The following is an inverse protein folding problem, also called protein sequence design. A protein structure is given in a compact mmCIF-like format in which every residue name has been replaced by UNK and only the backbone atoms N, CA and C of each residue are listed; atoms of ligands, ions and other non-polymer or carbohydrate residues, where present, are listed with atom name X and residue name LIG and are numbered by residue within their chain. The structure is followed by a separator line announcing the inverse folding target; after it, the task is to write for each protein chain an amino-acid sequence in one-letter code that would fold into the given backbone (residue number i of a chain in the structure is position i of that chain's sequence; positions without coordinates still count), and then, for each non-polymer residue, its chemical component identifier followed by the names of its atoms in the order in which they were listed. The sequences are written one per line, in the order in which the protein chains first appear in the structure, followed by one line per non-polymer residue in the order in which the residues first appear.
data_IF_980752468672
#
_entry.id   IF_980752468672
#
_cell.length_a   1.000
_cell.length_b   1.000
_cell.length_c   1.000
_cell.angle_alpha   90.00
_cell.angle_beta   90.00
_cell.angle_gamma   90.00
#
_symmetry.space_group_name_H-M   'P 1'
#
loop_
_entity.id
_entity.type
_entity.pdbx_description
1 polymer ?
#
# COMPACT_ATOMS: atom_id res chain seq x y z
N UNK A 1 42.02 24.14 11.63
CA UNK A 1 41.25 23.81 10.51
C UNK A 1 39.81 24.60 11.12
N UNK A 2 39.77 25.30 9.98
CA UNK A 2 38.88 26.17 9.49
C UNK A 2 37.50 25.62 9.30
N UNK A 3 36.37 25.60 9.66
CA UNK A 3 35.11 25.66 9.56
C UNK A 3 34.63 26.06 8.27
N UNK A 4 34.70 25.01 7.13
CA UNK A 4 33.46 25.22 6.23
C UNK A 4 32.58 25.86 5.93
N UNK A 5 32.30 27.12 5.57
CA UNK A 5 31.09 28.03 6.00
C UNK A 5 29.66 27.75 4.90
N UNK A 6 29.29 26.96 5.32
CA UNK A 6 27.99 26.57 4.28
C UNK A 6 27.35 27.72 3.53
N UNK A 7 27.47 27.51 1.94
CA UNK A 7 26.77 29.02 1.73
C UNK A 7 25.60 29.79 1.83
N UNK A 8 26.08 30.96 1.99
CA UNK A 8 24.70 31.79 2.36
C UNK A 8 23.77 31.53 1.44
N UNK A 9 22.70 31.28 2.59
CA UNK A 9 21.25 31.28 1.83
C UNK A 9 20.50 32.68 0.81
N UNK A 10 19.95 32.27 0.42
CA UNK A 10 19.87 32.99 -1.11
C UNK A 10 18.92 34.26 -0.99
N UNK A 11 19.54 35.56 -0.48
CA UNK A 11 18.92 37.11 -0.53
C UNK A 11 17.12 37.16 -0.64
N UNK A 12 16.73 37.00 -1.78
CA UNK A 12 15.68 37.03 -2.20
C UNK A 12 14.52 35.80 -1.15
N UNK A 13 15.07 34.74 -1.26
CA UNK A 13 14.38 33.93 -0.38
C UNK A 13 14.12 34.02 1.19
N UNK A 14 15.32 34.62 1.89
CA UNK A 14 15.19 35.38 3.10
C UNK A 14 14.53 36.80 3.63
N UNK A 15 14.45 37.28 2.26
CA UNK A 15 13.83 38.40 2.24
C UNK A 15 12.32 38.28 2.27
N UNK A 16 11.98 37.24 1.34
CA UNK A 16 10.56 37.09 1.40
C UNK A 16 10.30 36.05 3.02
N UNK A 17 11.00 35.51 3.66
CA UNK A 17 10.76 34.76 4.82
C UNK A 17 10.94 35.91 5.83
N UNK A 18 11.25 37.05 5.73
CA UNK A 18 11.75 37.92 6.66
C UNK A 18 9.73 38.92 6.52
N UNK A 19 9.80 39.13 5.32
CA UNK A 19 8.34 40.14 5.22
C UNK A 19 6.99 39.14 5.51
N UNK A 20 7.35 38.29 6.13
CA UNK A 20 5.74 36.84 6.43
C UNK A 20 6.09 37.02 8.09
N UNK A 21 6.85 37.42 8.86
CA UNK A 21 7.28 37.16 10.32
C UNK A 21 7.67 36.10 10.63
N UNK A 22 8.42 34.90 9.50
CA UNK A 22 8.24 33.55 10.04
C UNK A 22 10.21 33.53 10.95
N UNK A 23 10.11 33.59 11.93
CA UNK A 23 11.11 32.78 12.81
C UNK A 23 12.08 32.06 11.91
N UNK A 24 13.32 32.46 11.37
CA UNK A 24 14.22 32.06 10.70
C UNK A 24 14.89 30.85 11.59
N UNK A 25 15.02 31.00 12.49
CA UNK A 25 15.46 29.63 13.57
C UNK A 25 14.18 28.78 13.53
N UNK A 26 13.66 28.34 12.77
CA UNK A 26 12.30 27.27 13.12
C UNK A 26 13.16 25.85 12.84
N UNK A 27 13.59 25.06 13.71
CA UNK A 27 13.97 23.63 14.18
C UNK A 27 13.41 22.84 13.89
N UNK A 28 11.74 23.20 13.70
CA UNK A 28 11.09 22.13 12.82
C UNK A 28 11.51 20.89 12.22
N UNK A 29 11.47 19.38 12.26
CA UNK A 29 12.24 18.63 11.94
C UNK A 29 10.70 18.11 11.22
N UNK A 30 11.22 17.46 9.65
CA UNK A 30 10.25 17.31 9.10
C UNK A 30 9.59 15.74 9.93
N UNK A 31 10.12 15.13 10.54
CA UNK A 31 9.27 13.68 11.72
C UNK A 31 8.34 14.54 12.51
N UNK A 32 8.99 15.36 13.34
CA UNK A 32 7.70 16.25 13.54
C UNK A 32 6.51 17.06 13.50
N UNK A 33 6.96 17.83 12.25
CA UNK A 33 6.03 18.05 11.00
C UNK A 33 4.79 17.32 10.66
N UNK A 34 5.33 15.97 10.64
CA UNK A 34 4.72 14.78 9.85
C UNK A 34 3.62 14.19 10.71
N UNK A 35 4.36 14.26 12.32
CA UNK A 35 3.18 14.19 13.17
C UNK A 35 2.40 14.53 13.64
N UNK A 36 2.58 16.47 14.13
CA UNK A 36 1.61 17.14 13.73
C UNK A 36 0.42 17.11 13.07
N UNK A 37 0.82 17.43 11.70
CA UNK A 37 0.15 16.89 10.48
C UNK A 37 -0.64 15.90 10.45
N UNK A 38 -0.44 14.36 11.18
CA UNK A 38 -1.13 13.48 11.28
C UNK A 38 -2.14 13.63 12.47
N UNK A 39 -1.99 14.38 13.08
CA UNK A 39 -2.74 14.36 14.72
C UNK A 39 -3.55 15.02 14.51
N UNK A 40 -3.46 16.05 13.28
CA UNK A 40 -4.74 17.10 13.43
C UNK A 40 -5.15 16.75 11.37
N UNK A 41 -5.02 15.64 11.14
CA UNK A 41 -5.63 14.87 9.49
C UNK A 41 -7.05 14.87 10.23
N UNK A 42 -8.07 15.30 9.51
CA UNK A 42 -9.23 14.77 9.15
C UNK A 42 -9.28 13.99 8.47
N UNK A 43 -10.57 13.25 8.08
CA UNK A 43 -10.80 11.79 7.07
C UNK A 43 -11.19 10.63 7.67
N UNK A 44 -11.34 10.41 6.14
CA UNK A 44 -11.39 8.36 6.92
C UNK A 44 -10.46 7.81 7.36
N UNK A 45 -10.59 7.30 8.63
CA UNK A 45 -9.48 6.20 9.59
C UNK A 45 -8.73 5.32 8.51
N UNK A 46 -8.98 4.70 7.65
CA UNK A 46 -8.14 3.44 6.66
C UNK A 46 -7.31 4.67 6.22
N UNK A 47 -7.35 6.08 5.49
CA UNK A 47 -6.51 6.84 5.35
C UNK A 47 -5.45 7.73 6.21
N UNK A 48 -5.87 7.70 7.37
CA UNK A 48 -5.19 8.17 8.54
C UNK A 48 -3.60 6.91 8.63
N UNK A 49 -4.65 5.95 8.98
CA UNK A 49 -3.63 4.37 9.52
C UNK A 49 -2.92 4.35 7.73
N UNK A 50 -3.07 4.59 6.60
CA UNK A 50 -2.24 4.51 5.51
C UNK A 50 -1.13 5.48 5.63
N UNK A 51 -1.01 6.62 5.98
CA UNK A 51 -0.53 7.75 6.02
C UNK A 51 0.24 7.46 7.42
N UNK A 52 0.07 7.30 8.24
CA UNK A 52 0.82 6.75 9.73
C UNK A 52 1.59 6.16 9.33
N UNK A 53 0.84 4.64 8.48
CA UNK A 53 2.08 3.52 8.28
C UNK A 53 3.29 3.73 6.51
N UNK A 54 3.04 5.19 6.34
CA UNK A 54 4.03 5.70 5.32
C UNK A 54 4.80 6.12 5.83
N UNK A 55 4.70 6.98 7.04
CA UNK A 55 4.93 7.94 7.94
C UNK A 55 6.31 7.37 9.14
N UNK A 56 5.79 6.51 9.69
CA UNK A 56 6.44 5.48 10.42
C UNK A 56 7.51 4.56 10.18
N UNK A 57 6.95 4.05 8.64
CA UNK A 57 7.98 2.66 7.74
C UNK A 57 8.83 3.63 7.27
N UNK A 58 8.51 4.75 6.36
CA UNK A 58 9.09 5.32 5.01
C UNK A 58 10.03 6.39 5.37
N UNK A 59 9.06 7.40 6.02
CA UNK A 59 9.79 8.53 5.85
C UNK A 59 10.41 9.10 6.98
N UNK A 60 9.81 8.81 8.29
CA UNK A 60 10.18 9.42 9.53
C UNK A 60 11.74 8.94 9.74
N UNK A 61 12.09 7.01 9.53
CA UNK A 61 13.34 6.66 9.64
C UNK A 61 14.68 7.10 8.64
N UNK A 62 14.32 8.05 7.39
CA UNK A 62 15.18 8.46 6.28
C UNK A 62 15.29 9.55 6.41
N UNK A 63 13.83 10.22 6.73
CA UNK A 63 13.72 11.78 6.09
C UNK A 63 13.31 12.87 7.12
N UNK A 64 12.91 12.24 8.83
CA UNK A 64 12.48 12.29 9.90
C UNK A 64 13.25 13.52 10.32
N UNK A 65 14.69 13.59 10.73
CA UNK A 65 15.45 14.14 11.06
C UNK A 65 16.18 15.13 10.47
N UNK A 66 15.69 15.39 8.99
CA UNK A 66 15.90 16.77 8.58
C UNK A 66 15.20 17.84 8.82
N UNK A 67 15.86 18.92 8.70
CA UNK A 67 15.04 19.98 9.22
C UNK A 67 13.77 20.46 7.77
N UNK A 68 12.33 20.33 7.86
CA UNK A 68 11.45 20.72 7.26
C UNK A 68 12.11 22.27 6.25
N UNK A 69 12.83 23.40 6.32
CA UNK A 69 12.92 23.96 5.27
C UNK A 69 13.99 24.32 5.11
N UNK A 70 14.79 22.57 5.30
CA UNK A 70 15.90 22.53 4.40
C UNK A 70 16.07 21.28 3.60
N UNK A 71 14.46 20.40 3.55
CA UNK A 71 14.41 19.28 2.45
C UNK A 71 14.12 19.60 0.90
N UNK A 72 15.06 19.32 0.73
CA UNK A 72 15.48 19.15 -0.97
C UNK A 72 14.61 18.27 -1.86
N UNK A 73 14.80 18.53 -3.16
CA UNK A 73 14.35 17.11 -4.35
C UNK A 73 15.60 16.03 -4.38
N UNK A 74 16.62 16.28 -3.84
CA UNK A 74 17.81 15.53 -3.71
C UNK A 74 17.50 14.36 -2.41
N UNK A 75 17.28 15.08 -1.35
CA UNK A 75 16.86 13.86 -0.32
C UNK A 75 15.90 13.21 -0.22
N UNK A 76 15.29 13.33 -1.27
CA UNK A 76 13.99 12.47 -1.47
C UNK A 76 14.49 11.77 -3.00
N UNK A 77 15.03 12.27 -3.73
CA UNK A 77 15.71 11.05 -4.84
C UNK A 77 16.83 10.02 -3.46
N UNK A 78 17.58 10.38 -3.09
CA UNK A 78 18.55 9.35 -2.49
C UNK A 78 17.40 8.41 -1.28
N UNK A 79 16.34 8.84 -0.77
CA UNK A 79 15.57 8.25 -0.17
C UNK A 79 14.97 7.30 -0.40
N UNK A 80 14.38 7.71 -2.04
CA UNK A 80 14.04 6.43 -2.73
C UNK A 80 14.59 5.60 -3.22
N UNK A 81 15.63 6.16 -3.35
CA UNK A 81 17.11 5.24 -4.18
C UNK A 81 17.45 4.41 -2.75
N UNK A 82 17.35 4.60 -1.93
CA UNK A 82 18.09 3.77 -0.73
C UNK A 82 16.78 2.69 -0.04
N UNK A 83 15.23 2.95 -0.46
CA UNK A 83 14.31 2.42 -0.68
C UNK A 83 14.57 1.05 -1.85
N UNK A 84 14.86 1.43 -2.72
CA UNK A 84 14.95 0.53 -4.17
C UNK A 84 16.61 0.27 -3.26
N UNK A 85 17.35 0.17 -3.21
CA UNK A 85 18.37 -0.47 -2.73
C UNK A 85 17.76 -1.76 -1.91
N UNK A 86 17.23 -1.50 -0.29
CA UNK A 86 16.73 -2.29 0.39
C UNK A 86 16.08 -3.54 -0.34
N UNK A 87 15.02 -3.26 -1.48
CA UNK A 87 14.20 -4.05 -1.92
C UNK A 87 15.13 -5.46 -2.29
N UNK A 88 15.92 -4.81 -3.55
CA UNK A 88 17.13 -5.86 -3.70
C UNK A 88 17.51 -6.92 -2.45
N UNK A 89 18.00 -6.34 -1.20
CA UNK A 89 18.60 -7.24 -0.48
C UNK A 89 17.46 -7.90 0.22
N UNK A 90 16.17 -7.28 0.11
CA UNK A 90 14.42 -7.91 0.47
C UNK A 90 14.50 -9.31 -0.37
N UNK A 91 14.62 -9.04 -1.51
CA UNK A 91 14.45 -9.76 -2.86
C UNK A 91 15.37 -10.85 -2.59
N UNK A 92 16.66 -10.85 -2.25
CA UNK A 92 17.47 -11.65 -2.51
C UNK A 92 17.13 -12.54 -1.09
N UNK A 93 17.02 -12.12 -0.06
CA UNK A 93 16.93 -12.79 1.29
C UNK A 93 15.61 -13.66 0.97
N UNK A 94 14.53 -13.51 0.48
CA UNK A 94 13.11 -13.93 0.51
C UNK A 94 13.24 -14.76 -0.13
N UNK A 95 14.17 -14.97 -1.47
CA UNK A 95 14.64 -15.89 -2.75
C UNK A 95 15.44 -17.01 -2.00
N UNK A 96 16.17 -17.15 -1.34
CA UNK A 96 16.93 -17.83 -0.38
C UNK A 96 16.20 -18.17 0.84
N UNK A 97 15.53 -17.44 1.29
CA UNK A 97 13.84 -18.09 1.96
C UNK A 97 13.24 -19.24 1.52
N UNK A 98 12.90 -18.62 0.35
CA UNK A 98 11.91 -19.92 -0.33
C UNK A 98 12.63 -20.92 -0.83
N UNK A 99 13.65 -21.27 -1.40
CA UNK A 99 14.73 -22.24 -1.81
C UNK A 99 14.88 -23.17 -0.99
N UNK A 100 15.03 -22.61 0.55
CA UNK A 100 15.25 -23.44 1.97
C UNK A 100 14.15 -24.40 2.03
N UNK A 101 12.60 -23.37 2.19
CA UNK A 101 11.71 -24.28 2.01
C UNK A 101 11.40 -25.23 1.09
N UNK A 102 11.77 -25.33 -0.17
CA UNK A 102 11.82 -25.86 -1.30
C UNK A 102 12.32 -27.38 -1.01
N UNK A 103 13.83 -26.91 -0.32
CA UNK A 103 14.75 -27.84 -0.47
C UNK A 103 14.47 -29.08 1.08
N UNK A 104 14.11 -27.86 1.84
CA UNK A 104 13.08 -28.90 3.26
C UNK A 104 12.12 -29.58 2.68
N UNK A 105 11.11 -29.02 1.49
CA UNK A 105 10.00 -30.17 0.99
C UNK A 105 10.53 -31.06 0.65
N UNK A 106 11.41 -31.63 -0.14
CA UNK A 106 12.13 -32.84 -0.79
C UNK A 106 12.66 -33.40 0.15
N UNK A 107 13.40 -32.94 1.33
CA UNK A 107 13.67 -34.37 2.35
C UNK A 107 12.63 -35.18 2.38
N UNK A 108 12.65 -36.51 2.04
CA UNK A 108 11.49 -37.65 2.62
C UNK A 108 11.34 -37.22 4.32
N UNK A 109 10.03 -37.52 4.71
CA UNK A 109 9.71 -37.25 6.26
C UNK A 109 10.20 -38.68 6.58
N UNK A 110 10.17 -39.80 6.48
CA UNK A 110 10.43 -40.80 7.26
C UNK A 110 11.75 -41.51 7.20
N UNK A 111 12.17 -41.85 8.32
CA UNK A 111 13.76 -41.91 8.05
C UNK A 111 14.46 -41.57 9.48
N UNK A 112 15.40 -42.13 10.76
CA UNK A 112 15.91 -41.36 11.13
C UNK A 112 17.24 -40.31 10.50
N UNK A 113 18.31 -40.58 9.88
CA UNK A 113 18.23 -39.25 9.38
C UNK A 113 18.06 -38.04 8.35
N UNK A 114 16.89 -38.41 7.49
CA UNK A 114 16.06 -37.40 6.97
C UNK A 114 15.54 -36.17 7.92
N UNK A 115 14.89 -37.18 9.43
CA UNK A 115 14.16 -36.18 10.40
C UNK A 115 15.61 -35.52 11.00
N UNK A 116 16.77 -35.67 11.16
CA UNK A 116 17.62 -34.92 11.71
C UNK A 116 17.72 -33.90 10.71
N UNK A 117 18.23 -34.50 9.34
CA UNK A 117 18.43 -33.25 8.23
C UNK A 117 17.53 -32.37 8.42
N UNK A 118 15.90 -32.54 8.47
CA UNK A 118 14.87 -31.59 8.30
C UNK A 118 15.24 -30.63 9.30
N UNK A 119 15.19 -31.41 10.70
CA UNK A 119 15.49 -30.54 11.92
C UNK A 119 16.64 -29.54 11.70
N UNK A 120 18.12 -29.79 11.32
CA UNK A 120 19.00 -29.29 11.18
C UNK A 120 18.60 -28.12 10.15
N UNK A 121 17.63 -28.22 9.23
CA UNK A 121 17.51 -27.09 8.24
C UNK A 121 16.47 -26.17 8.36
N UNK A 122 15.45 -27.22 9.09
CA UNK A 122 14.42 -25.91 9.72
C UNK A 122 15.35 -25.28 11.24
N UNK A 123 16.32 -25.39 11.45
CA UNK A 123 17.11 -24.56 12.55
C UNK A 123 17.68 -23.10 11.84
N UNK A 124 18.59 -23.62 10.72
CA UNK A 124 18.79 -22.93 9.80
C UNK A 124 17.74 -21.53 9.20
N UNK A 125 16.77 -21.93 8.55
CA UNK A 125 15.77 -21.31 8.42
C UNK A 125 15.28 -20.65 9.36
N UNK A 126 14.65 -20.99 10.64
CA UNK A 126 14.59 -20.31 11.92
C UNK A 126 15.54 -19.01 11.89
N UNK A 127 17.26 -19.28 11.63
CA UNK A 127 18.34 -18.22 11.95
C UNK A 127 18.24 -17.28 10.91
N UNK A 128 17.36 -17.57 9.77
CA UNK A 128 17.52 -16.83 8.57
C UNK A 128 16.48 -15.50 8.54
N UNK A 129 16.49 -14.04 8.23
CA UNK A 129 15.91 -13.40 8.07
C UNK A 129 14.46 -13.88 8.16
N UNK A 130 13.67 -12.89 8.49
CA UNK A 130 12.09 -13.15 8.18
C UNK A 130 11.70 -12.70 6.88
N UNK A 131 10.47 -13.09 6.33
CA UNK A 131 10.01 -12.92 5.12
C UNK A 131 9.49 -11.44 5.24
N UNK A 132 10.32 -10.28 4.66
CA UNK A 132 9.84 -9.16 4.25
C UNK A 132 9.14 -8.54 2.73
N UNK A 133 8.38 -8.14 3.20
CA UNK A 133 7.49 -6.87 1.67
C UNK A 133 8.61 -6.19 0.94
N UNK A 134 8.86 -6.62 -0.26
CA UNK A 134 9.09 -4.91 -1.19
C UNK A 134 8.49 -3.73 -1.31
N UNK A 135 8.99 -3.06 -1.51
CA UNK A 135 7.96 -1.51 -1.62
C UNK A 135 7.85 -1.32 -3.27
N UNK A 136 7.43 -2.06 -3.95
CA UNK A 136 6.85 -1.82 -5.15
C UNK A 136 6.85 -0.40 -5.69
N UNK A 137 6.72 0.31 -6.93
CA UNK A 137 6.78 1.14 -7.61
C UNK A 137 5.25 1.81 -7.13
N UNK A 138 4.38 1.18 -6.70
CA UNK A 138 2.96 1.85 -6.62
C UNK A 138 3.09 2.40 -5.08
N UNK A 139 3.76 1.32 -4.60
CA UNK A 139 3.63 2.05 -2.72
C UNK A 139 4.63 2.93 -2.56
N UNK A 140 5.86 3.37 -3.20
CA UNK A 140 6.61 4.67 -3.41
C UNK A 140 5.92 5.70 -3.75
N UNK A 141 5.19 5.55 -4.66
CA UNK A 141 4.13 6.43 -5.21
C UNK A 141 2.90 6.89 -4.43
N UNK A 142 2.68 6.32 -3.16
CA UNK A 142 1.86 6.62 -2.32
C UNK A 142 2.20 6.78 -0.88
N UNK A 143 3.69 6.57 -0.83
CA UNK A 143 4.39 7.34 -0.09
C UNK A 143 4.67 8.80 -0.56
N UNK A 144 5.16 9.19 -1.61
CA UNK A 144 5.65 10.07 -1.91
C UNK A 144 4.34 10.62 -2.06
N UNK A 145 2.82 10.77 -2.49
CA UNK A 145 1.68 11.21 -2.34
C UNK A 145 1.17 11.51 -0.80
N UNK A 146 1.76 10.78 0.29
CA UNK A 146 1.38 11.19 1.69
C UNK A 146 2.54 12.20 2.41
N UNK A 147 3.47 12.57 1.74
CA UNK A 147 5.20 13.35 1.61
C UNK A 147 4.05 14.73 1.25
N UNK A 148 3.98 14.01 0.10
CA UNK A 148 3.37 15.82 -0.66
C UNK A 148 2.39 16.43 0.11
N UNK A 149 0.98 15.55 0.06
CA UNK A 149 0.40 15.82 1.02
C UNK A 149 0.55 16.71 2.45
N UNK A 150 1.23 16.68 2.94
CA UNK A 150 1.71 16.92 4.36
C UNK A 150 2.53 18.55 4.34
N UNK A 151 3.56 18.37 3.07
CA UNK A 151 4.11 19.65 2.73
C UNK A 151 3.22 20.54 1.95
N UNK A 152 2.14 19.74 1.44
CA UNK A 152 1.45 21.20 0.96
C UNK A 152 0.53 22.13 1.99
N UNK A 153 0.23 21.07 3.40
CA UNK A 153 -0.05 21.80 4.24
C UNK A 153 0.88 22.54 4.97
N UNK A 154 2.21 21.88 5.21
CA UNK A 154 2.82 23.11 5.70
C UNK A 154 3.09 24.54 4.51
N UNK A 155 2.82 24.37 3.98
CA UNK A 155 2.91 25.63 2.24
C UNK A 155 1.43 26.67 2.68
N UNK A 156 0.38 25.65 3.63
CA UNK A 156 -0.85 26.56 3.54
C UNK A 156 -0.94 27.41 5.15
N UNK A 157 0.32 26.67 5.91
CA UNK A 157 0.57 27.35 6.96
C UNK A 157 1.69 28.05 6.83
N UNK A 158 2.13 28.26 6.07
CA UNK A 158 3.46 29.26 5.17
C UNK A 158 4.88 29.27 6.14
N UNK A 159 4.85 27.64 6.86
CA UNK A 159 6.10 27.21 7.15
C UNK A 159 7.30 26.92 6.15
N UNK A 160 6.94 26.61 4.93
CA UNK A 160 7.80 26.24 3.48
C UNK A 160 7.06 27.01 2.45
N UNK A 161 7.88 27.23 1.14
CA UNK A 161 7.36 28.11 0.15
C UNK A 161 7.25 27.40 -1.30
N UNK A 162 8.34 25.75 -0.91
CA UNK A 162 8.40 25.00 -2.03
C UNK A 162 8.16 23.42 -1.30
N UNK A 163 7.70 22.41 -2.53
CA UNK A 163 7.31 21.20 -2.11
C UNK A 163 8.02 20.56 -2.83
N UNK A 164 9.19 19.70 -2.33
CA UNK A 164 10.17 19.00 -3.23
C UNK A 164 9.60 17.59 -3.47
N UNK A 165 8.71 17.25 -2.76
CA UNK A 165 7.94 15.79 -3.31
C UNK A 165 6.91 15.71 -4.42
N UNK A 166 6.54 17.24 -4.85
CA UNK A 166 6.14 17.67 -6.58
C UNK A 166 6.97 17.23 -7.10
N UNK A 167 8.10 17.49 -6.88
CA UNK A 167 9.12 17.32 -8.18
C UNK A 167 10.11 16.26 -8.12
N UNK A 168 10.09 15.43 -7.31
CA UNK A 168 10.80 14.35 -7.46
C UNK A 168 10.39 12.80 -7.98
N UNK A 169 10.90 12.61 -9.38
CA UNK A 169 10.63 12.11 -10.35
C UNK A 169 10.92 10.31 -9.53
N UNK A 170 9.74 9.25 -9.49
CA UNK A 170 8.99 8.01 -9.38
C UNK A 170 8.61 7.77 -10.68
N UNK A 171 9.26 5.78 -10.70
CA UNK A 171 8.71 5.55 -11.76
C UNK A 171 7.31 5.21 -11.34
N UNK A 172 6.07 5.21 -12.91
CA UNK A 172 4.67 5.02 -12.33
C UNK A 172 4.73 3.43 -11.90
N UNK A 173 3.83 3.17 -11.25
CA UNK A 173 3.05 1.84 -10.90
C UNK A 173 2.52 1.31 -12.28
N UNK A 174 2.69 0.20 -12.68
CA UNK A 174 1.82 0.03 -14.10
C UNK A 174 0.84 -0.74 -13.10
N UNK A 175 -0.23 -0.51 -13.26
CA UNK A 175 -1.67 -0.89 -13.05
C UNK A 175 -1.46 -2.43 -14.17
N UNK A 176 -2.24 -3.22 -13.32
CA UNK A 176 -2.74 -4.56 -13.87
C UNK A 176 -4.00 -4.41 -15.00
N UNK A 177 -3.74 -5.16 -15.72
CA UNK A 177 -4.70 -5.16 -16.89
C UNK A 177 -5.67 -6.03 -16.77
N UNK A 178 -6.82 -6.26 -16.57
CA UNK A 178 -7.97 -7.14 -16.46
C UNK A 178 -7.90 -7.62 -17.59
N UNK A 179 -7.73 -9.03 -17.58
CA UNK A 179 -8.08 -10.29 -19.10
C UNK A 179 -9.05 -11.07 -18.62
N UNK A 180 -9.81 -11.43 -19.02
CA UNK A 180 -10.83 -12.54 -18.84
C UNK A 180 -10.41 -13.96 -19.44
N UNK A 181 -10.77 -14.81 -18.61
CA UNK A 181 -10.61 -16.11 -18.80
C UNK A 181 -10.94 -16.67 -19.99
N UNK A 182 -10.06 -16.69 -21.12
CA UNK A 182 -10.43 -17.48 -22.14
C UNK A 182 -10.04 -19.13 -22.40
N UNK A 183 -10.68 -19.65 -22.83
CA UNK A 183 -10.53 -21.26 -23.03
C UNK A 183 -8.79 -21.46 -22.82
N UNK A 184 -7.77 -20.37 -23.99
CA UNK A 184 -6.93 -20.88 -24.41
C UNK A 184 -5.61 -19.89 -23.24
N UNK A 185 -6.16 -19.51 -22.26
CA UNK A 185 -6.53 -18.98 -21.12
C UNK A 185 -5.97 -19.41 -19.68
N UNK A 186 -6.93 -20.19 -19.72
CA UNK A 186 -7.44 -21.61 -18.85
C UNK A 186 -6.51 -22.49 -19.31
N UNK A 187 -5.96 -22.74 -20.42
CA UNK A 187 -5.38 -24.32 -20.52
C UNK A 187 -3.77 -24.01 -20.09
N UNK A 188 -3.57 -22.61 -20.84
CA UNK A 188 -2.22 -22.05 -20.59
C UNK A 188 -1.65 -22.44 -18.62
N UNK A 189 -2.87 -21.31 -18.02
CA UNK A 189 -2.63 -21.73 -16.81
C UNK A 189 -2.63 -22.77 -16.05
N UNK A 190 -3.54 -23.94 -16.74
CA UNK A 190 -3.58 -25.49 -16.56
C UNK A 190 -1.87 -26.19 -16.47
N UNK A 191 -1.59 -26.05 -17.73
CA UNK A 191 -0.32 -26.10 -18.70
C UNK A 191 0.91 -25.56 -17.47
N UNK A 192 1.04 -24.66 -17.23
CA UNK A 192 2.05 -23.74 -16.71
C UNK A 192 2.33 -23.52 -15.08
N UNK A 193 1.43 -23.09 -14.34
CA UNK A 193 0.84 -22.53 -13.15
C UNK A 193 0.86 -21.20 -13.70
N UNK A 194 0.95 -20.81 -14.53
CA UNK A 194 1.29 -19.14 -14.95
C UNK A 194 0.07 -18.62 -15.61
N UNK A 195 -0.03 -17.21 -14.71
CA UNK A 195 -1.56 -16.72 -14.83
C UNK A 195 -1.38 -15.37 -15.87
N UNK A 196 -1.87 -15.42 -17.01
CA UNK A 196 -1.76 -14.23 -18.04
C UNK A 196 -1.94 -12.75 -17.58
N UNK A 197 -2.53 -12.39 -16.24
CA UNK A 197 -2.85 -11.19 -15.77
C UNK A 197 -3.11 -11.51 -14.19
N UNK A 198 -2.15 -10.68 -13.29
CA UNK A 198 -2.32 -10.83 -11.66
C UNK A 198 -4.28 -10.59 -11.49
N UNK A 199 -4.76 -9.66 -12.35
CA UNK A 199 -6.25 -9.48 -12.61
C UNK A 199 -7.02 -10.34 -13.96
N UNK A 200 -7.29 -11.40 -13.28
CA UNK A 200 -8.19 -12.08 -13.98
C UNK A 200 -9.87 -12.50 -14.10
N UNK A 201 -10.51 -12.21 -14.84
CA UNK A 201 -11.94 -11.92 -14.72
C UNK A 201 -12.74 -12.93 -15.40
N UNK A 202 -13.57 -13.32 -14.72
CA UNK A 202 -14.44 -14.46 -14.85
C UNK A 202 -15.51 -14.32 -16.15
N UNK A 203 -15.64 -15.29 -17.29
CA UNK A 203 -16.73 -14.95 -17.93
C UNK A 203 -18.19 -15.62 -17.19
N UNK A 204 -19.19 -15.35 -18.20
CA UNK A 204 -20.72 -15.35 -17.35
C UNK A 204 -20.40 -17.12 -17.22
N UNK A 205 -20.19 -18.30 -17.61
CA UNK A 205 -19.91 -19.29 -18.03
C UNK A 205 -19.09 -20.13 -16.47
N UNK A 206 -18.10 -19.50 -16.63
CA UNK A 206 -17.17 -19.70 -15.28
C UNK A 206 -18.48 -19.05 -13.83
N UNK A 207 -19.01 -18.16 -14.11
CA UNK A 207 -19.45 -17.52 -13.23
C UNK A 207 -20.70 -18.19 -12.55
N UNK A 208 -21.39 -18.63 -13.63
CA UNK A 208 -22.60 -19.87 -13.57
C UNK A 208 -22.23 -21.05 -12.89
N UNK A 209 -21.39 -21.94 -13.31
CA UNK A 209 -20.43 -23.16 -12.85
C UNK A 209 -20.16 -22.63 -11.24
N UNK A 210 -19.29 -21.19 -10.56
CA UNK A 210 -19.58 -20.90 -9.69
C UNK A 210 -20.63 -20.79 -8.63
N UNK A 211 -21.44 -20.48 -8.88
CA UNK A 211 -23.09 -19.88 -8.60
C UNK A 211 -23.72 -21.17 -8.30
N UNK A 212 -23.77 -22.50 -9.44
CA UNK A 212 -24.12 -23.82 -9.14
C UNK A 212 -23.13 -24.26 -8.07
N UNK A 213 -22.23 -24.41 -8.39
CA UNK A 213 -21.48 -25.31 -6.95
C UNK A 213 -21.54 -24.82 -5.60
N UNK A 214 -21.79 -23.22 -5.91
CA UNK A 214 -22.31 -22.51 -4.47
C UNK A 214 -23.50 -22.53 -3.81
N UNK A 215 -24.73 -23.17 -4.57
CA UNK A 215 -26.11 -23.40 -4.48
C UNK A 215 -26.39 -23.64 -3.09
N UNK A 216 -25.96 -24.56 -2.58
CA UNK A 216 -25.96 -24.93 -1.03
C UNK A 216 -25.17 -24.08 0.35
N UNK A 217 -24.16 -23.73 -0.61
CA UNK A 217 -23.53 -22.37 0.42
C UNK A 217 -24.66 -21.73 0.86
N UNK A 218 -24.21 -21.68 2.88
CA UNK A 218 -24.53 -20.56 3.40
C UNK A 218 -24.38 -18.75 2.73
N UNK A 219 -23.48 -18.65 2.01
CA UNK A 219 -23.13 -17.44 1.69
C UNK A 219 -23.82 -16.94 0.04
N UNK A 220 -24.67 -18.35 -0.65
CA UNK A 220 -25.20 -17.98 -1.82
C UNK A 220 -25.43 -16.89 -2.52
N UNK A 221 -26.61 -16.63 -1.71
CA UNK A 221 -27.42 -15.29 -1.57
C UNK A 221 -26.49 -14.05 -1.95
N UNK A 222 -25.14 -14.18 -1.19
CA UNK A 222 -24.25 -12.64 -1.07
C UNK A 222 -23.69 -12.82 -2.83
N UNK A 223 -23.50 -14.47 -2.27
CA UNK A 223 -22.49 -14.21 -3.69
C UNK A 223 -23.37 -14.14 -5.02
N UNK A 224 -24.37 -14.40 -5.13
CA UNK A 224 -25.32 -14.38 -6.24
C UNK A 224 -25.78 -12.51 -6.31
N UNK A 225 -26.11 -11.83 -5.28
CA UNK A 225 -26.39 -10.32 -5.96
C UNK A 225 -24.94 -9.89 -6.01
N UNK A 226 -23.00 -10.07 -5.39
CA UNK A 226 -22.51 -9.23 -5.55
C UNK A 226 -22.38 -10.11 -7.67
N UNK A 227 -22.19 -10.99 -8.16
CA UNK A 227 -22.36 -11.02 -9.26
C UNK A 227 -23.25 -10.31 -10.31
N UNK A 228 -24.13 -10.32 -9.96
CA UNK A 228 -25.45 -9.41 -10.66
C UNK A 228 -25.86 -7.72 -10.46
N UNK A 229 -25.30 -7.62 -9.33
CA UNK A 229 -24.99 -6.13 -9.05
C UNK A 229 -23.82 -5.34 -8.67
N UNK A 230 -22.96 -6.31 -8.79
CA UNK A 230 -21.24 -5.72 -8.83
C UNK A 230 -21.45 -4.79 -7.58
N UNK A 231 -21.70 -5.06 -6.42
CA UNK A 231 -21.87 -4.59 -4.76
C UNK A 231 -20.14 -5.20 -4.60
N UNK A 232 -19.53 -4.00 -4.23
CA UNK A 232 -17.89 -3.99 -3.68
C UNK A 232 -18.43 -5.26 -2.07
N UNK A 233 -17.23 -6.04 -1.46
CA UNK A 233 -17.18 -7.09 -0.73
C UNK A 233 -17.73 -6.40 0.69
N UNK A 234 -17.34 -5.30 0.91
CA UNK A 234 -17.61 -4.05 2.12
C UNK A 234 -19.06 -3.74 2.19
N UNK A 235 -19.51 -3.15 0.84
CA UNK A 235 -20.42 -2.81 0.65
C UNK A 235 -21.75 -4.17 0.58
N UNK A 236 -21.97 -5.30 0.27
CA UNK A 236 -22.19 -6.38 0.35
C UNK A 236 -22.75 -6.84 1.74
N UNK A 237 -21.13 -6.98 2.26
CA UNK A 237 -21.15 -7.19 3.96
C UNK A 237 -21.59 -6.34 5.51
N UNK A 238 -21.59 -4.89 4.60
CA UNK A 238 -22.44 -3.44 4.97
C UNK A 238 -23.74 -3.31 4.95
N UNK A 239 -24.82 -4.43 4.62
CA UNK A 239 -26.10 -3.88 4.55
C UNK A 239 -26.67 -3.92 6.02
N UNK A 240 -27.95 -3.38 5.96
CA UNK A 240 -28.41 -3.07 7.47
C UNK A 240 -30.04 -3.77 6.77
N UNK A 241 -30.61 -4.82 7.51
CA UNK A 241 -32.46 -5.00 7.33
C UNK A 241 -32.83 -3.85 6.83
N UNK A 242 -32.71 -2.62 7.54
CA UNK A 242 -33.46 -1.51 7.30
C UNK A 242 -33.57 -0.68 6.20
N UNK A 243 -32.28 -1.12 4.80
CA UNK A 243 -31.85 -0.46 3.65
C UNK A 243 -31.98 -2.09 2.50
N UNK A 244 -32.79 -3.10 3.38
CA UNK A 244 -32.86 -4.15 2.41
C UNK A 244 -34.39 -4.87 2.43
N UNK A 245 -35.13 -3.97 1.05
CA UNK A 245 -36.62 -4.20 1.11
C UNK A 245 -36.96 -5.60 0.34
N UNK A 246 -36.56 -6.99 0.53
CA UNK A 246 -36.73 -8.11 0.09
C UNK A 246 -38.46 -8.18 -1.12
N UNK A 247 -39.12 -7.70 -0.71
CA UNK A 247 -41.06 -7.83 -1.43
C UNK A 247 -40.59 -6.44 -2.46
N UNK A 248 -39.46 -5.36 -2.15
CA UNK A 248 -39.75 -4.57 -3.47
C UNK A 248 -38.67 -5.24 -4.07
N UNK A 249 -37.74 -5.93 -3.62
CA UNK A 249 -36.35 -6.60 -4.66
C UNK A 249 -35.66 -4.81 -4.74
N UNK A 250 -35.49 -3.87 -3.77
CA UNK A 250 -34.84 -3.33 -3.52
C UNK A 250 -33.61 -3.17 -2.65
N UNK A 251 -32.36 -2.99 -2.73
CA UNK A 251 -31.67 -2.73 -1.82
C UNK A 251 -30.61 -1.25 -1.60
N UNK A 252 -30.25 -0.73 -0.88
CA UNK A 252 -29.77 1.06 -0.60
C UNK A 252 -28.51 0.53 -0.16
N UNK A 253 -27.41 0.85 -1.23
CA UNK A 253 -26.02 0.67 -0.93
C UNK A 253 -25.57 2.05 0.25
N UNK A 254 -26.12 2.43 1.29
CA UNK A 254 -25.62 2.82 2.63
C UNK A 254 -24.63 2.91 3.20
N UNK A 255 -23.93 1.79 3.77
CA UNK A 255 -22.41 1.80 4.37
C UNK A 255 -21.74 0.95 3.59
N UNK A 256 -20.41 1.06 3.80
CA UNK A 256 -19.93 -0.22 3.30
C UNK A 256 -18.88 -0.61 4.75
N UNK A 257 -18.59 -2.00 5.18
CA UNK A 257 -17.82 -2.48 6.00
C UNK A 257 -16.29 -2.43 5.49
N UNK A 258 -15.07 -1.79 6.25
CA UNK A 258 -13.84 -1.70 5.95
C UNK A 258 -13.27 -2.52 7.10
N UNK A 259 -12.23 -3.18 6.38
CA UNK A 259 -11.13 -4.07 7.48
C UNK A 259 -9.83 -2.86 7.64
N UNK A 260 -9.59 -2.61 8.71
CA UNK A 260 -8.42 -1.70 8.88
C UNK A 260 -7.55 -2.07 10.32
N UNK A 261 -6.28 -2.89 10.03
CA UNK A 261 -5.28 -3.30 10.91
C UNK A 261 -5.93 -4.31 12.14
N UNK A 262 -6.67 -5.38 11.18
CA UNK A 262 -7.93 -6.52 12.00
C UNK A 262 -9.21 -6.34 12.64
N UNK A 263 -9.69 -4.76 12.64
CA UNK A 263 -10.42 -4.56 13.53
C UNK A 263 -11.46 -4.27 12.00
N UNK A 264 -12.38 -4.46 11.94
CA UNK A 264 -13.95 -4.14 11.24
C UNK A 264 -14.07 -2.79 11.57
N UNK A 265 -14.52 -1.67 10.44
CA UNK A 265 -15.25 -0.14 11.02
C UNK A 265 -16.06 0.08 10.22
N UNK A 266 -17.24 0.38 10.38
CA UNK A 266 -18.48 0.94 9.29
C UNK A 266 -18.49 2.33 8.37
N UNK A 267 -18.31 2.26 7.10
CA UNK A 267 -17.74 4.11 6.80
C UNK A 267 -19.25 3.91 5.50
N UNK A 268 -18.55 4.96 5.31
CA UNK A 268 -19.67 5.46 4.14
C UNK A 268 -19.14 5.06 2.69
N UNK A 269 -20.03 4.79 2.03
CA UNK A 269 -19.53 4.21 0.64
C UNK A 269 -18.61 4.69 0.08
N UNK A 270 -17.26 4.19 -0.88
CA UNK A 270 -17.02 5.04 -1.49
C UNK A 270 -17.48 5.46 -2.97
N UNK A 271 -17.63 6.74 -3.34
CA UNK A 271 -18.49 7.47 -4.47
C UNK A 271 -17.89 6.49 -5.93
N UNK A 272 -18.81 5.92 -6.72
CA UNK A 272 -18.51 5.09 -7.71
C UNK A 272 -18.11 6.23 -8.83
N UNK A 273 -17.12 5.87 -9.53
CA UNK A 273 -16.47 6.16 -10.78
C UNK A 273 -17.82 5.68 -11.95
N UNK A 274 -18.72 5.86 -11.89
CA UNK A 274 -19.41 5.96 -13.30
C UNK A 274 -18.81 5.76 -14.24
N UNK A 275 -18.78 4.85 -14.90
CA UNK A 275 -18.06 4.52 -16.44
C UNK A 275 -19.19 4.53 -17.17
N UNK A 276 -19.80 5.88 -17.68
CA UNK A 276 -21.02 6.38 -19.13
C UNK A 276 -20.55 4.66 -19.49
N UNK A 277 -21.98 4.28 -20.31
CA UNK A 277 -22.25 3.82 -20.91
C UNK A 277 -21.49 3.85 -22.56
#
# INVERSE_FOLDING_TARGET
MAAEKAPLPNIESTRRRLSHGLDLISRLTVGEWLDMWLAGKKGRQSAISRDESNIRVHLKPRIGHLRLDRLRVSHLSEMFEAIAEDNVEIAEGNAARRKAFEDLARIPWKGREPRARRKAMKAAIADMEPYRRIVGPATRQRVRSTLRAALNSAIAQQMITFNPAAHVELEAGKRPKALVWTEERVLHWQRTGEKSSSVMVWTPEHTGLFLDHAADDRLYALFHLIAFRGLRRGEACGQKWTDTHLDAGLITVAKQLVVDGWRSTRTTPRPTRARAP
#
